data_IF_156296670240
#
_entry.id   IF_156296670240
#
_cell.length_a   1.000
_cell.length_b   1.000
_cell.length_c   1.000
_cell.angle_alpha   90.00
_cell.angle_beta   90.00
_cell.angle_gamma   90.00
#
_symmetry.space_group_name_H-M   'P 1'
#
loop_
_entity.id
_entity.type
_entity.pdbx_description
1 polymer ?
#
# COMPACT_ATOMS: atom_id res chain seq x y z
N UNK A 1 0.88 20.43 -1.45
CA UNK A 1 -0.43 20.19 -1.49
C UNK A 1 -0.62 18.74 -0.63
N UNK A 2 -1.72 18.28 0.08
CA UNK A 2 -2.31 16.92 1.03
C UNK A 2 -1.55 15.81 0.08
N UNK A 3 -1.46 14.64 1.03
CA UNK A 3 -0.96 13.71 0.64
C UNK A 3 -2.06 12.93 -0.19
N UNK A 4 -3.74 13.45 0.07
CA UNK A 4 -4.61 13.02 -0.83
C UNK A 4 -4.66 14.12 -2.19
N UNK A 5 -4.50 15.11 -2.42
CA UNK A 5 -4.23 15.55 -3.53
C UNK A 5 -3.25 14.92 -4.36
N UNK A 6 -1.61 15.14 -3.78
CA UNK A 6 -1.03 14.64 -4.36
C UNK A 6 -1.53 12.75 -5.49
N UNK A 7 -1.95 11.98 -4.36
CA UNK A 7 -2.64 10.75 -5.31
C UNK A 7 -3.45 11.18 -6.24
N UNK A 8 -3.91 11.98 -6.06
CA UNK A 8 -4.72 12.60 -6.95
C UNK A 8 -4.35 12.70 -8.48
N UNK A 9 -3.10 13.81 -7.83
CA UNK A 9 -2.19 14.66 -8.94
C UNK A 9 -1.44 13.48 -9.44
N UNK A 10 -1.23 12.96 -8.87
CA UNK A 10 -0.18 11.53 -9.19
C UNK A 10 -0.80 10.23 -9.90
N UNK A 11 -2.00 10.23 -9.92
CA UNK A 11 -2.44 9.23 -10.57
C UNK A 11 -3.69 9.78 -12.43
N UNK A 12 -3.13 11.26 -12.47
CA UNK A 12 -3.40 12.16 -13.40
C UNK A 12 -2.08 11.74 -14.44
N UNK A 13 -0.81 12.01 -13.85
CA UNK A 13 0.33 11.87 -14.60
C UNK A 13 0.65 10.71 -14.90
N UNK A 14 0.25 9.89 -13.89
CA UNK A 14 0.63 8.30 -14.47
C UNK A 14 -1.01 7.92 -15.48
N UNK A 15 -1.62 9.01 -16.03
CA UNK A 15 -2.58 8.24 -17.29
C UNK A 15 -3.80 7.64 -16.72
N UNK A 16 -4.17 7.63 -15.31
CA UNK A 16 -5.47 7.61 -14.98
C UNK A 16 -6.71 7.54 -16.12
N UNK A 17 -7.55 7.04 -17.07
CA UNK A 17 -8.01 7.32 -17.54
C UNK A 17 -10.05 7.08 -16.54
N UNK A 18 -10.18 6.48 -15.99
CA UNK A 18 -11.52 5.83 -15.06
C UNK A 18 -10.95 6.12 -13.50
N UNK A 19 -11.68 6.99 -13.30
CA UNK A 19 -11.91 6.98 -11.56
C UNK A 19 -13.29 6.72 -11.19
N UNK A 20 -13.80 5.66 -10.41
CA UNK A 20 -14.78 5.06 -9.57
C UNK A 20 -14.48 5.10 -8.27
N UNK A 21 -15.63 6.43 -7.71
CA UNK A 21 -15.81 6.04 -5.94
C UNK A 21 -17.10 6.70 -5.31
N UNK A 22 -16.74 5.53 -3.90
CA UNK A 22 -17.84 6.48 -3.02
C UNK A 22 -17.09 6.84 -2.12
N UNK A 23 -18.00 8.14 -1.84
CA UNK A 23 -17.59 8.82 -0.45
C UNK A 23 -17.44 8.00 1.00
N UNK A 24 -16.34 8.03 1.52
CA UNK A 24 -15.66 7.59 3.18
C UNK A 24 -14.10 8.47 3.52
N UNK A 25 -14.61 8.86 4.52
CA UNK A 25 -13.30 9.13 5.32
C UNK A 25 -12.36 8.05 5.70
N UNK A 26 -11.29 8.68 5.77
CA UNK A 26 -10.39 9.83 4.90
C UNK A 26 -9.72 10.20 4.12
N UNK A 27 -10.34 9.15 2.94
CA UNK A 27 -10.11 9.40 1.34
C UNK A 27 -10.82 10.24 0.89
N UNK A 28 -11.65 11.18 1.09
CA UNK A 28 -13.24 11.76 0.43
C UNK A 28 -11.92 12.89 -0.30
N UNK A 29 -11.35 13.11 0.21
CA UNK A 29 -10.25 14.31 -0.85
C UNK A 29 -9.63 14.37 -1.93
N UNK A 30 -9.46 12.93 -2.14
CA UNK A 30 -9.15 12.23 -3.09
C UNK A 30 -9.96 12.38 -4.31
N UNK A 31 -11.33 11.67 -4.00
CA UNK A 31 -12.57 11.28 -5.10
C UNK A 31 -12.63 13.22 -5.34
N UNK A 32 -12.82 13.87 -4.24
CA UNK A 32 -13.13 15.48 -5.12
C UNK A 32 -11.85 15.92 -5.61
N UNK A 33 -10.77 15.55 -5.90
CA UNK A 33 -9.35 16.00 -6.58
C UNK A 33 -10.01 15.54 -8.26
N UNK A 34 -10.28 14.33 -7.67
CA UNK A 34 -10.82 13.22 -8.94
C UNK A 34 -12.19 13.88 -10.08
N UNK A 35 -12.74 14.01 -9.08
CA UNK A 35 -14.08 14.87 -9.76
C UNK A 35 -13.70 15.65 -10.51
N UNK A 36 -12.84 17.15 -9.92
CA UNK A 36 -13.00 18.32 -10.40
C UNK A 36 -11.46 17.95 -11.65
N UNK A 37 -10.52 17.46 -11.17
CA UNK A 37 -9.26 17.64 -12.61
C UNK A 37 -9.39 16.20 -13.06
N UNK A 38 -10.11 15.35 -13.40
CA UNK A 38 -9.73 13.99 -13.86
C UNK A 38 -10.07 14.16 -15.24
N UNK A 39 -11.74 14.91 -15.41
CA UNK A 39 -12.56 15.43 -16.61
C UNK A 39 -11.96 16.17 -17.35
N UNK A 40 -11.07 17.44 -16.19
CA UNK A 40 -10.21 18.34 -17.71
C UNK A 40 -8.93 17.32 -18.01
N UNK A 41 -8.39 16.53 -17.80
CA UNK A 41 -7.64 15.86 -18.35
C UNK A 41 -8.05 14.79 -19.20
N UNK A 42 -9.68 14.88 -19.55
CA UNK A 42 -9.60 13.82 -20.38
C UNK A 42 -10.28 12.84 -20.17
N UNK A 43 -10.56 12.13 -18.95
CA UNK A 43 -10.62 11.00 -18.13
C UNK A 43 -12.17 11.33 -17.70
N UNK A 44 -12.67 9.78 -17.31
CA UNK A 44 -14.16 9.57 -16.61
C UNK A 44 -14.00 9.84 -14.86
N UNK A 45 -14.85 10.68 -14.33
CA UNK A 45 -15.03 10.69 -13.25
C UNK A 45 -16.25 9.95 -12.86
N UNK A 46 -16.99 8.90 -12.30
CA UNK A 46 -18.14 8.44 -11.68
C UNK A 46 -18.34 8.31 -9.95
N UNK A 47 -19.33 8.98 -9.19
CA UNK A 47 -19.77 8.43 -8.16
C UNK A 47 -20.29 7.38 -8.03
N UNK A 48 -20.41 6.26 -7.44
CA UNK A 48 -21.36 4.87 -7.57
C UNK A 48 -22.32 5.12 -6.39
N UNK A 49 -23.14 4.36 -5.82
CA UNK A 49 -23.90 4.37 -4.71
C UNK A 49 -23.04 3.88 -3.58
N UNK A 50 -22.32 2.16 -4.00
CA UNK A 50 -21.58 1.65 -3.07
C UNK A 50 -19.98 1.56 -3.60
N UNK A 51 -19.51 0.96 -2.16
CA UNK A 51 -18.20 0.26 -2.93
C UNK A 51 -18.25 -1.20 -3.72
N UNK A 52 -19.05 -1.53 -4.16
CA UNK A 52 -19.14 -2.77 -4.33
C UNK A 52 -19.12 -2.88 -5.80
N UNK A 53 -20.09 -1.67 -6.21
CA UNK A 53 -20.56 -0.95 -7.67
C UNK A 53 -19.41 -0.38 -8.04
N UNK A 54 -18.36 0.16 -7.00
CA UNK A 54 -17.13 1.02 -7.29
C UNK A 54 -16.19 -0.15 -7.98
N UNK A 55 -15.97 -1.44 -7.08
CA UNK A 55 -14.90 -2.16 -7.57
C UNK A 55 -15.25 -2.95 -9.09
N UNK A 56 -16.45 -2.96 -9.17
CA UNK A 56 -17.30 -3.46 -10.39
C UNK A 56 -16.74 -2.22 -11.92
N UNK A 57 -17.19 -1.40 -11.28
CA UNK A 57 -16.76 -0.31 -12.68
C UNK A 57 -15.17 0.08 -12.99
N UNK A 58 -14.23 -0.42 -11.91
CA UNK A 58 -12.92 -0.20 -12.05
C UNK A 58 -12.84 -1.65 -13.12
N UNK A 59 -13.16 -2.87 -12.08
CA UNK A 59 -12.81 -4.09 -13.23
C UNK A 59 -13.57 -4.08 -14.34
N UNK A 60 -14.42 -3.45 -15.12
CA UNK A 60 -15.45 -3.76 -16.26
C UNK A 60 -14.08 -3.11 -17.13
N UNK A 61 -13.70 -1.12 -16.81
CA UNK A 61 -12.96 -0.42 -17.39
C UNK A 61 -11.64 -1.14 -17.27
N UNK A 62 -11.33 -1.62 -16.39
CA UNK A 62 -9.52 -2.08 -16.56
C UNK A 62 -9.46 -3.54 -17.40
N UNK A 63 -10.71 -4.08 -17.63
CA UNK A 63 -10.91 -5.09 -18.44
C UNK A 63 -10.75 -4.79 -20.05
N UNK A 64 -11.17 -3.45 -19.97
CA UNK A 64 -11.45 -3.22 -21.30
C UNK A 64 -10.14 -2.39 -22.05
N UNK A 65 -8.82 -2.55 -20.75
CA UNK A 65 -7.39 -2.01 -21.00
C UNK A 65 -7.29 -0.84 -20.57
N UNK A 66 -8.33 0.34 -20.22
CA UNK A 66 -7.89 1.45 -19.60
C UNK A 66 -7.18 1.60 -18.00
N UNK A 67 -6.70 2.19 -17.79
CA UNK A 67 -6.27 2.88 -16.50
C UNK A 67 -7.25 3.23 -15.89
N UNK A 68 -7.35 2.19 -14.34
CA UNK A 68 -8.02 2.71 -13.84
C UNK A 68 -8.18 2.55 -12.08
N UNK A 69 -8.75 3.47 -11.14
CA UNK A 69 -8.34 3.66 -10.30
C UNK A 69 -10.11 3.70 -9.25
N UNK A 70 -9.96 3.32 -8.49
CA UNK A 70 -10.67 3.59 -7.23
C UNK A 70 -9.57 4.13 -5.93
N UNK A 71 -10.41 4.78 -4.64
CA UNK A 71 -9.82 4.81 -3.26
C UNK A 71 -11.19 4.30 -2.10
N UNK A 72 -10.46 3.98 -1.34
CA UNK A 72 -11.63 3.75 -0.13
C UNK A 72 -11.02 3.72 1.18
N UNK A 73 -11.36 3.56 2.59
CA UNK A 73 -10.80 3.38 3.54
C UNK A 73 -11.88 1.67 4.18
N UNK A 74 -11.02 1.14 4.99
CA UNK A 74 -11.52 0.31 6.12
C UNK A 74 -12.70 -0.63 5.53
N UNK A 75 -14.07 -0.63 6.26
CA UNK A 75 -15.44 -1.19 5.83
C UNK A 75 -15.52 -1.49 3.89
N UNK A 76 -15.18 -0.07 3.23
CA UNK A 76 -15.35 -0.17 2.00
C UNK A 76 -14.36 -0.83 1.17
N UNK A 77 -12.98 -1.17 1.88
CA UNK A 77 -12.25 -1.66 1.10
C UNK A 77 -12.29 -3.53 1.07
N UNK A 78 -13.31 -3.84 2.51
CA UNK A 78 -13.87 -5.22 2.72
C UNK A 78 -15.14 -5.62 2.06
N UNK A 79 -15.49 -4.44 1.39
CA UNK A 79 -16.42 -4.72 0.31
C UNK A 79 -15.94 -4.71 -1.17
N UNK A 80 -14.70 -4.56 -1.85
CA UNK A 80 -14.21 -4.50 -2.75
C UNK A 80 -13.58 -5.98 -3.15
N UNK A 81 -13.07 -6.44 -2.08
CA UNK A 81 -12.56 -8.16 -2.09
C UNK A 81 -12.98 -9.01 -2.92
N UNK A 82 -13.88 -8.89 -2.89
CA UNK A 82 -14.85 -9.94 -4.35
C UNK A 82 -14.73 -9.64 -5.65
N UNK A 83 -14.40 -8.31 -5.94
CA UNK A 83 -13.61 -7.46 -7.27
C UNK A 83 -11.75 -8.02 -7.03
N UNK A 84 -11.37 -7.63 -6.17
CA UNK A 84 -10.07 -8.15 -5.87
C UNK A 84 -9.79 -9.38 -6.37
N UNK A 85 -10.72 -10.50 -5.92
CA UNK A 85 -10.88 -12.04 -6.32
C UNK A 85 -10.76 -12.01 -7.47
N UNK A 86 -11.47 -11.51 -8.05
CA UNK A 86 -12.20 -11.86 -9.51
C UNK A 86 -10.48 -10.71 -10.83
N UNK A 87 -10.53 -9.76 -10.17
CA UNK A 87 -9.18 -9.12 -11.10
C UNK A 87 -7.93 -9.97 -10.99
N UNK A 88 -7.89 -10.95 -9.65
CA UNK A 88 -6.05 -11.49 -9.80
C UNK A 88 -6.47 -13.03 -10.73
N UNK A 89 -8.00 -13.53 -10.54
CA UNK A 89 -8.00 -14.49 -11.48
C UNK A 89 -7.68 -14.44 -12.81
N UNK A 90 -8.43 -13.19 -13.30
CA UNK A 90 -8.75 -12.65 -14.56
C UNK A 90 -7.26 -12.06 -15.75
N UNK A 91 -6.58 -11.74 -13.95
CA UNK A 91 -5.30 -10.71 -14.48
C UNK A 91 -5.37 -9.28 -14.78
N UNK A 92 -6.13 -8.71 -14.40
CA UNK A 92 -6.87 -7.53 -14.24
C UNK A 92 -6.05 -6.84 -14.22
N UNK A 93 -5.45 -5.36 -14.49
CA UNK A 93 -4.75 -4.52 -13.86
C UNK A 93 -5.60 -3.28 -13.03
N UNK A 94 -5.63 -2.75 -12.06
CA UNK A 94 -6.36 -1.49 -11.49
C UNK A 94 -5.26 -1.06 -10.31
N UNK A 95 -5.34 0.15 -9.52
CA UNK A 95 -4.87 0.51 -8.52
C UNK A 95 -6.04 0.77 -7.81
N UNK A 96 -5.58 0.49 -6.53
CA UNK A 96 -6.74 0.97 -5.56
C UNK A 96 -5.99 1.45 -3.91
N UNK A 97 -6.07 2.83 -3.70
CA UNK A 97 -5.73 3.58 -3.07
C UNK A 97 -6.87 3.37 -1.83
N UNK A 98 -5.45 2.91 -0.37
CA UNK A 98 -6.60 2.81 0.80
C UNK A 98 -6.15 3.41 1.71
N UNK A 99 -6.61 4.76 2.08
CA UNK A 99 -6.22 5.62 3.03
C UNK A 99 -7.04 4.84 4.58
N UNK A 100 -6.06 4.23 5.28
CA UNK A 100 -7.03 3.53 6.67
C UNK A 100 -7.31 4.29 7.54
N UNK A 101 -8.24 3.53 8.40
CA UNK A 101 -9.03 4.08 9.48
C UNK A 101 -8.92 3.19 10.55
N UNK A 102 -9.30 3.13 11.98
CA UNK A 102 -9.45 2.17 13.05
C UNK A 102 -10.77 1.31 12.53
N UNK A 103 -10.13 0.09 12.94
CA UNK A 103 -11.50 -1.10 12.96
C UNK A 103 -11.38 -1.63 14.32
N UNK A 104 -11.89 -2.96 13.90
CA UNK A 104 -13.17 -3.23 12.79
C UNK A 104 -14.66 -2.95 12.97
N UNK A 105 -15.14 -3.05 12.01
CA UNK A 105 -16.46 -2.86 11.62
C UNK A 105 -16.39 -0.95 10.92
N UNK A 106 -17.45 -0.13 10.80
CA UNK A 106 -17.57 1.06 10.98
C UNK A 106 -15.94 2.04 11.52
N UNK A 107 -15.31 1.30 12.72
CA UNK A 107 -14.23 1.91 13.16
C UNK A 107 -14.31 3.34 13.39
N UNK A 108 -13.63 4.29 13.56
CA UNK A 108 -13.13 5.82 13.57
C UNK A 108 -12.04 6.25 12.44
N UNK A 109 -12.65 7.10 12.11
CA UNK A 109 -11.95 7.70 11.27
C UNK A 109 -10.59 8.69 11.37
N UNK A 110 -9.98 8.19 12.35
CA UNK A 110 -8.44 8.47 12.64
C UNK A 110 -7.58 7.57 11.95
N UNK A 111 -6.10 8.31 11.73
CA UNK A 111 -5.17 7.53 11.57
C UNK A 111 -4.77 6.26 11.95
N UNK A 112 -4.66 5.23 11.28
CA UNK A 112 -3.83 3.89 12.04
C UNK A 112 -3.58 2.86 10.54
N UNK A 113 -3.06 1.50 10.83
CA UNK A 113 -2.53 0.79 9.78
C UNK A 113 -3.21 -0.65 10.32
N UNK A 114 -4.67 -0.66 10.44
CA UNK A 114 -5.19 -1.69 10.94
C UNK A 114 -5.67 -2.55 9.50
N UNK A 115 -5.51 -2.04 8.44
CA UNK A 115 -5.97 -2.70 7.05
C UNK A 115 -4.60 -3.46 6.53
N UNK A 116 -3.39 -3.58 7.41
CA UNK A 116 -2.21 -3.90 6.76
C UNK A 116 -2.45 -5.56 6.36
N UNK A 117 -2.83 -6.38 7.03
CA UNK A 117 -3.12 -7.76 7.08
C UNK A 117 -3.94 -7.82 5.69
N UNK A 118 -5.50 -7.50 5.38
CA UNK A 118 -6.16 -7.55 4.82
C UNK A 118 -5.72 -7.38 3.23
N UNK A 119 -4.28 -6.27 2.80
CA UNK A 119 -3.78 -6.13 1.63
C UNK A 119 -2.58 -6.81 1.46
N UNK A 120 -2.14 -7.13 2.50
CA UNK A 120 -0.63 -7.83 2.56
C UNK A 120 -0.70 -9.51 2.54
N UNK A 121 -1.99 -10.03 3.04
CA UNK A 121 -2.06 -11.41 2.89
C UNK A 121 -3.44 -12.09 2.23
N UNK A 122 -4.21 -10.99 1.81
CA UNK A 122 -4.79 -11.20 1.07
C UNK A 122 -6.61 -11.19 1.40
N UNK A 123 -7.70 -10.34 0.87
CA UNK A 123 -9.02 -9.97 1.81
C UNK A 123 -10.05 -10.96 1.29
N UNK A 124 -9.91 -11.20 0.19
CA UNK A 124 -10.79 -12.80 -0.84
C UNK A 124 -10.41 -13.96 -0.61
N UNK A 125 -11.25 -14.16 -1.28
CA UNK A 125 -10.95 -15.98 -1.91
C UNK A 125 -9.81 -16.20 -2.73
N UNK A 126 -9.03 -17.25 -2.40
CA UNK A 126 -8.29 -17.92 -3.68
C UNK A 126 -7.21 -17.57 -3.69
N UNK A 127 -6.24 -17.03 -2.17
CA UNK A 127 -4.86 -17.03 -2.12
C UNK A 127 -3.57 -16.53 -2.93
N UNK A 128 -4.81 -15.02 -3.55
CA UNK A 128 -4.52 -14.31 -4.53
C UNK A 128 -3.17 -13.55 -3.40
N UNK A 129 -2.20 -12.82 -4.46
CA UNK A 129 -1.15 -11.35 -3.61
C UNK A 129 -1.53 -10.46 -4.86
N UNK A 130 -1.60 -9.10 -3.55
CA UNK A 130 -1.03 -7.67 -4.35
C UNK A 130 0.17 -7.26 -4.26
N UNK A 131 0.36 -6.39 -4.84
CA UNK A 131 1.80 -5.85 -4.38
C UNK A 131 0.75 -4.55 -3.97
N UNK A 132 1.60 -4.12 -2.30
CA UNK A 132 1.00 -2.81 -1.44
C UNK A 132 2.69 -2.02 -1.37
N UNK A 133 1.92 -0.95 -1.78
CA UNK A 133 3.33 0.47 -1.74
C UNK A 133 2.97 1.23 -0.57
N UNK A 134 3.72 1.74 0.14
CA UNK A 134 3.14 2.61 1.63
C UNK A 134 4.50 3.91 1.93
N UNK A 135 3.19 4.92 0.77
CA UNK A 135 4.19 6.12 1.31
C UNK A 135 4.31 6.78 2.41
N UNK A 136 5.03 7.56 2.31
CA UNK A 136 5.28 7.99 3.89
C UNK A 136 5.11 9.99 3.94
N UNK A 137 5.23 10.28 2.34
CA UNK A 137 4.89 11.79 2.43
C UNK A 137 4.15 12.18 1.30
N UNK A 138 3.75 13.62 1.27
CA UNK A 138 3.16 13.83 -0.18
C UNK A 138 3.92 13.37 -1.44
N UNK A 139 5.11 14.03 -1.95
CA UNK A 139 6.10 13.30 -2.67
C UNK A 139 5.94 12.21 -3.28
N UNK A 140 6.01 11.28 -2.45
CA UNK A 140 5.80 9.44 -2.64
C UNK A 140 4.47 9.30 -3.20
N UNK A 141 3.40 9.96 -2.07
CA UNK A 141 1.88 9.98 -2.56
C UNK A 141 1.87 10.11 -3.97
N UNK A 142 2.31 10.78 -4.75
CA UNK A 142 2.36 11.51 -6.33
C UNK A 142 3.22 10.01 -6.46
N UNK A 143 4.19 10.05 -6.35
CA UNK A 143 5.59 9.49 -7.16
C UNK A 143 4.69 7.48 -6.95
N UNK A 144 4.28 7.23 -5.96
CA UNK A 144 4.29 5.45 -5.75
C UNK A 144 2.79 5.37 -6.08
N UNK A 145 1.85 6.34 -7.25
CA UNK A 145 0.65 5.96 -7.91
C UNK A 145 0.76 5.74 -9.13
N UNK A 146 2.25 6.60 -9.81
CA UNK A 146 2.25 6.50 -10.68
C UNK A 146 3.25 5.25 -11.09
N UNK A 147 3.89 4.78 -9.81
CA UNK A 147 4.30 3.60 -9.84
C UNK A 147 3.56 2.41 -9.79
N UNK A 148 2.38 2.30 -9.00
CA UNK A 148 1.13 1.77 -9.15
C UNK A 148 0.93 1.36 -10.12
N UNK A 149 0.44 2.17 -11.40
CA UNK A 149 -0.04 2.23 -12.60
C UNK A 149 1.15 1.07 -13.17
N UNK A 150 2.12 1.57 -13.17
CA UNK A 150 2.95 0.98 -13.97
C UNK A 150 3.39 -0.50 -13.56
N UNK A 151 3.13 -0.83 -12.59
CA UNK A 151 3.17 -2.30 -11.89
C UNK A 151 2.51 -3.20 -11.88
N UNK A 152 0.20 -2.60 -11.77
CA UNK A 152 -0.25 -3.11 -12.40
C UNK A 152 -0.10 -3.37 -13.82
N UNK A 153 -0.28 -3.05 -15.03
CA UNK A 153 0.10 -2.96 -16.09
C UNK A 153 0.96 -4.27 -16.51
N UNK A 154 2.51 -3.61 -15.62
CA UNK A 154 3.31 -4.76 -15.96
C UNK A 154 3.03 -6.40 -15.32
N UNK A 155 2.74 -6.68 -14.33
CA UNK A 155 2.28 -7.65 -14.00
C UNK A 155 1.11 -8.45 -13.95
N UNK A 156 0.14 -7.35 -14.64
CA UNK A 156 -1.35 -7.90 -14.80
C UNK A 156 -2.29 -8.20 -13.27
N UNK A 157 -1.91 -6.92 -12.48
CA UNK A 157 -2.49 -7.52 -11.17
C UNK A 157 -2.97 -6.06 -10.95
N UNK A 158 -3.91 -6.07 -9.29
CA UNK A 158 -3.99 -5.18 -8.81
C UNK A 158 -2.71 -4.77 -7.88
N UNK A 159 -2.54 -3.70 -7.60
CA UNK A 159 -1.13 -2.83 -6.92
C UNK A 159 -2.13 -1.92 -6.05
N UNK A 160 -2.24 -1.59 -5.05
CA UNK A 160 -2.60 -0.72 -3.54
C UNK A 160 -1.29 0.08 -3.34
N UNK A 161 -2.07 1.35 -3.08
CA UNK A 161 -1.08 2.31 -2.47
C UNK A 161 -1.87 2.41 -1.06
N UNK A 162 -0.89 2.15 -0.02
CA UNK A 162 -1.30 2.61 1.86
C UNK A 162 -0.92 3.47 1.54
N UNK A 163 -1.69 4.37 2.53
CA UNK A 163 -1.71 5.41 3.22
C UNK A 163 -2.44 5.36 4.83
N UNK A 164 -2.02 6.26 5.72
CA UNK A 164 -2.72 6.42 6.54
C UNK A 164 -3.20 7.65 6.71
N UNK A 165 -4.24 8.13 7.21
CA UNK A 165 -5.02 9.20 7.72
C UNK A 165 -4.14 10.74 8.12
N UNK A 166 -2.97 10.62 8.38
CA UNK A 166 -1.88 11.63 8.76
C UNK A 166 -0.76 11.98 7.44
N UNK A 167 -0.51 11.02 6.70
CA UNK A 167 -0.36 11.26 5.23
C UNK A 167 -0.95 11.89 4.60
N UNK A 168 -2.59 11.35 4.58
CA UNK A 168 -3.40 11.97 3.49
C UNK A 168 -3.24 13.52 3.85
N UNK A 169 -3.22 13.86 5.11
CA UNK A 169 -3.99 15.05 5.11
C UNK A 169 -2.72 16.47 5.72
N UNK A 170 -1.43 15.62 5.26
CA UNK A 170 -0.39 16.52 5.72
C UNK A 170 -0.19 17.29 4.62
N UNK A 171 0.33 18.43 4.55
CA UNK A 171 0.79 19.27 3.83
C UNK A 171 2.16 19.78 3.56
N UNK A 172 3.05 19.48 2.63
CA UNK A 172 4.19 19.75 2.24
C UNK A 172 4.17 20.15 0.39
N UNK A 173 5.67 20.64 0.45
CA UNK A 173 5.56 21.03 -0.72
C UNK A 173 5.87 19.77 -1.45
N UNK A 174 5.28 19.39 -3.10
CA UNK A 174 5.52 18.84 -3.76
C UNK A 174 6.15 18.78 -5.38
N UNK A 175 6.86 18.46 -5.62
CA UNK A 175 7.18 18.51 -7.22
C UNK A 175 6.10 17.66 -8.37
N UNK A 176 5.50 18.06 -8.83
CA UNK A 176 4.22 17.26 -9.95
C UNK A 176 5.34 17.40 -11.15
N UNK A 177 5.87 15.95 -11.55
CA UNK A 177 6.71 15.39 -12.44
C UNK A 177 6.31 14.22 -12.96
N UNK A 178 5.99 13.76 -14.36
CA UNK A 178 5.81 12.58 -14.95
C UNK A 178 7.07 11.70 -14.62
N UNK A 179 6.68 10.45 -14.28
CA UNK A 179 8.01 9.46 -13.92
C UNK A 179 7.68 8.72 -15.35
N UNK A 180 9.25 8.39 -15.72
CA UNK A 180 9.56 7.72 -16.90
C UNK A 180 9.58 6.10 -16.37
N UNK A 181 8.80 5.52 -17.06
CA UNK A 181 9.10 4.10 -16.94
C UNK A 181 9.05 3.26 -18.37
N UNK A 182 10.19 1.75 -18.19
CA UNK A 182 10.33 1.30 -18.90
C UNK A 182 8.99 0.83 -19.90
N UNK A 183 8.95 1.01 -21.15
CA UNK A 183 7.64 1.01 -22.32
C UNK A 183 6.86 -0.78 -21.96
N UNK A 184 5.90 -0.83 -21.98
CA UNK A 184 4.94 -2.03 -21.40
C UNK A 184 4.55 -2.53 -23.05
N UNK A 185 4.22 -3.95 -23.02
CA UNK A 185 3.83 -4.50 -23.75
C UNK A 185 1.98 -3.87 -24.41
N UNK A 186 1.75 -4.07 -25.27
CA UNK A 186 0.22 -3.43 -25.49
C UNK A 186 -0.53 -4.06 -25.03
N UNK A 187 -1.41 -4.36 -24.44
CA UNK A 187 -2.79 -4.74 -23.89
C UNK A 187 -3.42 -5.30 -24.70
N UNK A 188 -3.04 -6.40 -25.71
CA UNK A 188 -3.37 -7.25 -26.32
C UNK A 188 -4.75 -8.27 -26.10
N UNK A 189 -4.90 -8.03 -24.80
CA UNK A 189 -5.67 -9.26 -23.80
C UNK A 189 -7.19 -8.12 -23.37
N UNK A 190 -7.03 -6.76 -23.58
CA UNK A 190 -8.37 -6.04 -23.44
C UNK A 190 -9.43 -6.40 -24.03
N UNK A 191 -10.56 -6.05 -23.19
CA UNK A 191 -12.23 -6.44 -24.01
C UNK A 191 -12.38 -5.40 -24.90
N UNK A 192 -12.43 -4.96 -25.88
CA UNK A 192 -12.29 -3.81 -26.78
C UNK A 192 -13.41 -4.09 -27.76
N UNK A 193 -14.22 -5.06 -27.86
CA UNK A 193 -15.27 -5.26 -28.32
C UNK A 193 -14.83 -6.55 -29.37
N UNK A 194 -16.18 -7.09 -30.13
CA UNK A 194 -15.80 -8.40 -30.64
C UNK A 194 -14.98 -8.46 -31.73
N UNK A 195 -14.27 -7.39 -32.52
CA UNK A 195 -13.67 -7.18 -33.77
C UNK A 195 -12.44 -7.66 -33.09
N UNK A 196 -12.12 -7.13 -32.28
CA UNK A 196 -10.49 -6.62 -31.83
C UNK A 196 -10.10 -7.93 -30.60
N UNK A 197 -11.13 -8.99 -30.63
CA UNK A 197 -11.13 -10.13 -29.91
C UNK A 197 -10.68 -11.61 -30.47
N UNK A 198 -11.23 -11.36 -32.47
CA UNK A 198 -10.93 -12.20 -32.74
C UNK A 198 -10.22 -13.57 -33.29
N UNK A 199 -10.62 -14.48 -32.61
CA UNK A 199 -10.08 -16.07 -31.76
C UNK A 199 -9.35 -16.22 -30.63
N UNK A 200 -9.40 -14.93 -30.08
CA UNK A 200 -8.95 -14.63 -28.73
C UNK A 200 -9.90 -14.92 -27.60
N UNK A 201 -9.08 -16.07 -26.73
CA UNK A 201 -10.36 -16.50 -25.84
C UNK A 201 -10.19 -15.60 -24.64
N UNK A 202 -11.37 -15.47 -23.83
CA UNK A 202 -11.10 -14.26 -22.81
C UNK A 202 -10.38 -15.15 -21.57
N UNK A 203 -9.05 -14.50 -20.95
CA UNK A 203 -8.36 -14.92 -20.27
C UNK A 203 -9.07 -15.53 -18.76
N UNK A 204 -8.39 -16.29 -17.99
CA UNK A 204 -8.52 -17.48 -18.44
C UNK A 204 -9.88 -18.52 -17.82
N UNK A 205 -10.48 -18.67 -19.21
CA UNK A 205 -11.36 -19.66 -18.77
C UNK A 205 -10.32 -20.89 -19.07
N UNK A 206 -9.77 -21.20 -17.61
CA UNK A 206 -8.99 -22.31 -17.74
C UNK A 206 -9.60 -23.36 -17.25
N UNK A 207 -9.50 -25.21 -17.83
CA UNK A 207 -10.13 -25.97 -17.75
C UNK A 207 -8.90 -26.44 -16.30
N UNK A 208 -7.41 -26.10 -16.67
CA UNK A 208 -6.12 -26.58 -15.89
C UNK A 208 -5.85 -25.37 -14.85
N UNK A 209 -6.78 -25.53 -13.85
CA UNK A 209 -6.30 -24.82 -12.32
C UNK A 209 -5.13 -24.73 -12.13
N UNK A 210 -4.64 -26.03 -12.04
CA UNK A 210 -3.21 -26.20 -11.17
C UNK A 210 -1.82 -26.00 -12.40
N UNK A 211 -2.12 -25.67 -13.67
CA UNK A 211 -1.07 -24.51 -14.60
C UNK A 211 -1.41 -22.99 -14.22
N UNK A 212 -2.55 -23.12 -13.78
CA UNK A 212 -2.87 -21.66 -13.78
C UNK A 212 -1.86 -21.17 -12.36
N UNK A 213 -2.12 -22.22 -11.36
CA UNK A 213 -1.25 -21.85 -9.98
C UNK A 213 0.11 -21.51 -10.58
N UNK A 214 0.18 -22.88 -10.56
CA UNK A 214 2.05 -22.85 -11.21
C UNK A 214 2.62 -21.12 -11.63
N UNK A 215 1.94 -20.62 -12.82
CA UNK A 215 1.73 -19.52 -13.36
C UNK A 215 1.73 -18.11 -12.90
N UNK A 216 0.83 -18.42 -11.36
CA UNK A 216 0.83 -17.62 -10.49
C UNK A 216 1.76 -17.51 -9.62
N UNK A 217 2.11 -18.52 -8.97
CA UNK A 217 3.26 -18.40 -8.46
C UNK A 217 4.73 -17.97 -8.85
N UNK A 218 5.09 -18.30 -10.25
CA UNK A 218 6.20 -17.76 -10.75
C UNK A 218 6.38 -16.45 -11.05
N UNK A 219 4.86 -15.91 -11.21
CA UNK A 219 4.52 -14.26 -10.84
C UNK A 219 5.23 -13.76 -9.98
N UNK A 220 4.48 -14.53 -8.92
CA UNK A 220 4.89 -14.09 -7.58
C UNK A 220 6.30 -13.91 -7.04
N UNK A 221 7.12 -15.42 -7.11
CA UNK A 221 8.20 -15.20 -6.88
C UNK A 221 9.13 -14.22 -8.00
N UNK A 222 9.01 -13.92 -9.26
CA UNK A 222 9.49 -12.57 -10.05
C UNK A 222 9.40 -11.60 -9.30
N UNK A 223 8.36 -11.14 -8.42
CA UNK A 223 7.61 -9.92 -7.93
C UNK A 223 8.72 -10.18 -6.52
N UNK A 224 8.77 -11.01 -6.04
CA UNK A 224 9.54 -11.16 -4.48
C UNK A 224 10.83 -11.01 -5.07
N UNK A 225 11.34 -11.30 -6.01
CA UNK A 225 12.70 -10.68 -6.78
C UNK A 225 13.12 -9.45 -7.25
N UNK A 226 12.02 -8.86 -7.33
CA UNK A 226 12.58 -7.87 -8.35
C UNK A 226 11.78 -6.52 -8.15
N UNK A 227 10.94 -6.56 -6.96
CA UNK A 227 10.14 -4.92 -6.53
C UNK A 227 9.78 -4.92 -5.25
N UNK A 228 10.81 -5.76 -4.38
CA UNK A 228 11.32 -5.16 -2.83
C UNK A 228 11.57 -3.96 -2.86
N UNK A 229 11.53 -3.09 -2.00
CA UNK A 229 11.85 -1.71 -1.46
C UNK A 229 11.66 -1.24 -0.74
N UNK A 230 12.56 -0.45 -0.08
CA UNK A 230 13.18 -0.29 1.32
C UNK A 230 13.80 0.76 1.54
N UNK A 231 13.70 1.80 2.79
CA UNK A 231 14.88 2.57 2.82
C UNK A 231 15.83 2.27 4.13
N UNK A 232 17.02 2.22 4.68
CA UNK A 232 17.48 2.37 5.58
C UNK A 232 18.11 3.74 6.25
N UNK A 233 18.23 4.35 7.44
CA UNK A 233 18.43 5.17 7.96
C UNK A 233 19.14 5.11 9.17
N UNK A 234 20.48 5.68 9.34
CA UNK A 234 21.45 5.43 10.51
C UNK A 234 21.70 3.83 10.67
N UNK A 235 22.08 3.03 9.86
CA UNK A 235 21.74 1.34 10.03
C UNK A 235 23.25 0.80 10.27
N UNK A 236 24.25 1.84 10.20
CA UNK A 236 25.40 1.01 9.61
C UNK A 236 25.85 0.51 11.21
N UNK A 237 26.08 1.64 12.29
CA UNK A 237 25.98 1.08 13.90
C UNK A 237 25.28 0.45 14.94
N UNK A 238 24.42 0.07 14.73
CA UNK A 238 23.35 0.12 15.56
C UNK A 238 22.99 -1.64 16.51
N UNK A 239 22.60 -0.79 17.79
CA UNK A 239 22.35 -1.60 18.71
C UNK A 239 20.32 -2.43 18.71
N UNK A 240 19.87 -1.15 17.95
CA UNK A 240 18.29 -1.83 17.86
C UNK A 240 18.39 -1.25 16.72
N UNK A 241 17.27 -2.10 16.17
CA UNK A 241 16.62 -1.60 14.53
C UNK A 241 15.08 -1.50 15.16
N UNK A 242 14.77 -0.42 14.48
CA UNK A 242 13.70 0.19 14.34
C UNK A 242 12.80 -0.41 12.83
N UNK A 243 12.16 -0.57 12.71
CA UNK A 243 10.96 -0.80 11.12
C UNK A 243 9.78 -0.48 11.53
N UNK A 244 9.70 0.75 10.80
CA UNK A 244 8.16 1.33 10.63
C UNK A 244 7.53 1.24 9.77
N UNK A 245 6.77 1.62 8.91
CA UNK A 245 5.93 2.26 7.75
C UNK A 245 4.91 3.35 7.57
N UNK A 246 4.97 4.02 6.76
CA UNK A 246 3.94 5.25 6.58
C UNK A 246 4.36 6.21 7.89
N UNK A 247 3.22 6.93 7.95
CA UNK A 247 3.33 8.19 9.56
C UNK A 247 4.88 7.45 10.56
N UNK A 248 4.05 6.10 11.10
CA UNK A 248 4.65 5.91 12.32
C UNK A 248 6.37 5.92 11.86
N UNK A 249 6.81 5.47 10.28
CA UNK A 249 8.05 5.63 9.83
C UNK A 249 8.58 6.68 9.95
N UNK A 250 8.01 8.32 9.49
CA UNK A 250 8.43 9.58 10.47
C UNK A 250 9.08 10.24 11.39
N UNK A 251 7.92 9.14 12.28
CA UNK A 251 8.23 9.79 14.02
C UNK A 251 9.14 8.96 14.56
N UNK A 252 9.27 7.43 13.65
CA UNK A 252 10.88 6.91 14.22
C UNK A 252 11.89 7.43 13.50
N UNK A 253 11.71 8.27 12.56
CA UNK A 253 12.93 9.01 11.53
C UNK A 253 13.42 9.83 12.94
N UNK A 254 12.57 10.50 13.06
CA UNK A 254 12.90 11.53 14.37
C UNK A 254 13.26 10.82 15.83
N UNK A 255 13.04 10.11 15.94
CA UNK A 255 12.89 9.17 17.36
C UNK A 255 14.42 8.70 17.54
N UNK A 256 15.01 8.02 16.10
CA UNK A 256 16.57 8.05 15.47
C UNK A 256 17.46 8.88 16.18
N UNK A 257 17.45 10.77 15.39
CA UNK A 257 17.99 11.15 15.47
C UNK A 257 17.74 11.60 17.32
N UNK A 258 16.70 11.85 17.51
CA UNK A 258 16.64 11.50 19.38
C UNK A 258 17.02 11.32 20.43
N UNK A 259 17.02 9.59 20.13
CA UNK A 259 17.70 8.57 20.70
C UNK A 259 19.22 8.40 20.51
N UNK A 260 19.77 8.76 19.31
CA UNK A 260 21.12 9.32 19.06
C UNK A 260 22.01 10.29 19.74
N UNK A 261 21.50 11.26 20.27
CA UNK A 261 21.57 12.48 21.02
C UNK A 261 21.48 12.32 22.06
N UNK A 262 21.16 10.95 22.92
CA UNK A 262 21.39 10.85 24.04
C UNK A 262 22.24 9.06 24.16
N UNK A 263 23.13 9.29 23.04
CA UNK A 263 23.93 8.03 23.38
C UNK A 263 23.60 6.63 22.61
N UNK A 264 22.38 6.82 22.18
CA UNK A 264 21.44 4.94 21.97
C UNK A 264 22.04 5.25 20.31
N UNK A 265 22.73 3.94 19.93
CA UNK A 265 23.12 3.26 18.63
C UNK A 265 21.62 2.41 18.11
N UNK A 266 20.53 3.66 17.35
CA UNK A 266 19.41 3.39 17.02
C UNK A 266 19.32 3.23 15.22
N UNK A 267 18.92 2.86 14.69
CA UNK A 267 18.50 2.91 13.27
C UNK A 267 17.46 2.40 12.61
N UNK A 268 16.85 2.80 11.90
CA UNK A 268 15.45 2.72 11.05
C UNK A 268 15.70 1.87 9.83
N UNK A 269 14.77 0.90 9.41
CA UNK A 269 14.65 0.46 8.25
C UNK A 269 12.60 0.55 7.63
N UNK A 270 12.71 1.13 6.90
CA UNK A 270 11.15 1.43 6.44
C UNK A 270 10.99 1.04 5.19
N UNK A 271 10.20 -0.02 5.15
CA UNK A 271 9.50 -1.15 3.90
C UNK A 271 9.02 0.34 3.41
N UNK A 272 9.15 -0.03 1.51
CA UNK A 272 8.53 0.86 0.43
C UNK A 272 7.34 0.15 0.38
N UNK A 273 7.57 -1.01 0.27
CA UNK A 273 6.73 -2.36 -0.58
C UNK A 273 6.50 -3.52 0.71
N UNK A 274 5.01 -3.07 1.51
CA UNK A 274 4.77 -3.85 2.35
C UNK A 274 4.48 -5.73 1.89
N UNK A 275 3.73 -5.76 0.67
CA UNK A 275 4.30 -7.23 -0.22
C UNK A 275 4.66 -6.52 -1.24
N UNK A 276 6.18 -6.92 -1.93
CA UNK A 276 6.49 -8.14 -1.44
C UNK A 276 7.45 -7.74 -0.01
N UNK A 277 7.29 -8.15 0.81
CA UNK A 277 7.71 -7.49 2.41
C UNK A 277 9.66 -7.66 1.96
N UNK A 278 10.42 -6.85 2.50
CA UNK A 278 11.99 -6.61 2.58
C UNK A 278 12.52 -7.80 3.82
N UNK A 279 12.00 -8.87 3.56
CA UNK A 279 12.37 -10.21 4.19
C UNK A 279 14.29 -10.16 4.93
N UNK A 280 14.64 -10.43 4.13
CA UNK A 280 15.95 -10.19 3.89
C UNK A 280 16.94 -8.74 4.47
N UNK A 281 16.21 -7.76 3.71
CA UNK A 281 17.56 -6.54 4.52
C UNK A 281 16.73 -6.66 5.33
N UNK A 282 15.39 -6.66 6.49
CA UNK A 282 15.22 -6.53 7.77
C UNK A 282 16.17 -7.73 8.36
N UNK A 283 16.30 -8.74 7.92
CA UNK A 283 17.28 -9.86 8.71
C UNK A 283 18.27 -9.77 8.70
N UNK A 284 19.10 -9.23 7.70
CA UNK A 284 20.19 -8.52 7.95
C UNK A 284 20.67 -7.49 8.72
N UNK A 285 19.83 -6.52 8.86
CA UNK A 285 20.34 -5.29 9.83
C UNK A 285 19.45 -5.77 11.17
N UNK A 286 18.35 -6.57 11.51
CA UNK A 286 18.36 -7.07 12.97
C UNK A 286 19.29 -7.77 13.29
N UNK A 287 20.15 -8.93 12.89
CA UNK A 287 21.00 -9.36 13.02
C UNK A 287 22.44 -8.47 13.10
N UNK A 288 22.40 -8.03 12.95
CA UNK A 288 23.87 -6.88 13.20
C UNK A 288 23.39 -5.75 14.49
N UNK A 289 21.65 -5.49 14.58
CA UNK A 289 21.26 -4.78 15.84
C UNK A 289 21.46 -5.74 16.88
N UNK A 290 21.33 -7.31 16.84
CA UNK A 290 20.51 -8.09 17.59
C UNK A 290 19.63 -7.66 18.57
N UNK A 291 18.75 -6.75 18.09
CA UNK A 291 17.53 -6.08 18.75
C UNK A 291 16.54 -5.79 17.73
N UNK A 292 15.24 -5.75 17.64
CA UNK A 292 14.33 -4.81 16.68
C UNK A 292 13.23 -4.16 17.59
N UNK A 293 12.89 -3.33 17.31
CA UNK A 293 11.30 -2.43 17.92
C UNK A 293 10.62 -2.34 16.68
N UNK A 294 9.85 -3.18 16.59
CA UNK A 294 8.38 -2.87 15.23
C UNK A 294 7.86 -1.47 16.00
N UNK A 295 7.27 -0.37 14.76
CA UNK A 295 7.00 0.83 15.30
C UNK A 295 4.94 0.64 14.44
N UNK A 296 4.22 0.89 15.09
CA UNK A 296 3.14 0.57 13.84
C UNK A 296 1.62 0.85 14.98
N UNK A 297 0.72 1.63 14.06
CA UNK A 297 -0.41 2.05 14.49
C UNK A 297 -1.46 1.10 14.50
N UNK A 298 -0.64 -0.30 14.92
CA UNK A 298 -1.52 -0.88 14.84
C UNK A 298 -1.89 -1.78 16.38
N UNK A 299 -2.66 -3.17 16.36
CA UNK A 299 -2.27 -4.35 17.57
C UNK A 299 -0.88 -5.26 17.61
N UNK A 300 -0.49 -4.79 16.30
CA UNK A 300 0.54 -6.05 15.97
C UNK A 300 0.27 -6.61 14.64
N UNK A 301 0.30 -6.15 13.59
CA UNK A 301 0.36 -6.70 12.48
C UNK A 301 1.26 -6.89 11.26
N UNK A 302 2.36 -5.60 11.83
CA UNK A 302 3.95 -5.96 10.65
C UNK A 302 4.76 -6.51 10.89
N UNK A 303 4.51 -6.33 12.65
CA UNK A 303 5.18 -7.37 13.52
C UNK A 303 5.58 -8.95 13.27
N UNK A 304 4.46 -9.53 13.13
CA UNK A 304 4.84 -11.09 11.92
C UNK A 304 5.22 -10.83 11.17
N UNK A 305 5.40 -9.99 10.39
CA UNK A 305 6.45 -10.28 8.96
C UNK A 305 7.68 -10.21 9.68
N UNK A 306 7.83 -9.12 10.24
CA UNK A 306 9.16 -8.72 10.69
C UNK A 306 9.60 -9.96 11.42
N UNK A 307 8.99 -10.66 12.87
CA UNK A 307 9.03 -12.00 13.16
C UNK A 307 9.40 -12.95 12.32
N UNK A 308 8.50 -13.57 11.32
CA UNK A 308 8.61 -14.36 10.17
C UNK A 308 9.83 -14.04 9.15
N UNK A 309 10.26 -12.64 9.14
CA UNK A 309 11.98 -12.38 8.98
C UNK A 309 12.84 -12.93 9.42
N UNK A 310 12.85 -12.59 10.81
CA UNK A 310 14.50 -12.84 11.91
C UNK A 310 14.42 -14.32 12.06
N UNK A 311 13.49 -15.32 11.68
CA UNK A 311 13.16 -16.55 12.55
C UNK A 311 13.69 -16.88 13.61
N UNK A 312 12.72 -16.16 14.42
CA UNK A 312 13.30 -16.12 15.96
C UNK A 312 15.08 -15.77 16.40
N UNK A 313 15.43 -15.63 15.39
CA UNK A 313 17.00 -15.09 15.69
C UNK A 313 17.62 -13.78 16.74
N UNK A 314 16.56 -12.86 16.64
CA UNK A 314 16.57 -11.59 17.68
C UNK A 314 15.37 -11.33 18.38
N UNK A 315 15.47 -10.96 19.10
CA UNK A 315 14.12 -10.39 20.08
C UNK A 315 13.64 -9.65 19.10
N UNK A 316 11.94 -9.44 19.11
CA UNK A 316 11.25 -8.52 18.22
C UNK A 316 10.04 -7.87 19.40
N UNK A 317 10.55 -6.81 19.51
CA UNK A 317 9.73 -5.87 20.41
C UNK A 317 8.76 -5.13 19.23
N UNK A 318 7.21 -5.15 20.32
CA UNK A 318 6.23 -4.17 19.40
C UNK A 318 5.75 -3.04 20.18
N UNK A 319 6.18 -1.56 19.59
CA UNK A 319 5.65 -0.37 20.29
C UNK A 319 4.40 -0.27 18.99
N UNK A 320 2.57 -0.54 19.30
CA UNK A 320 1.78 -0.43 18.87
C UNK A 320 0.45 0.45 19.78
N UNK A 321 -0.99 0.47 19.31
CA UNK A 321 -1.80 1.01 20.13
C UNK A 321 -1.78 0.54 21.51
N UNK A 322 -1.17 -0.60 21.63
CA UNK A 322 -1.56 -0.91 23.11
C UNK A 322 -0.91 -0.79 23.96
N UNK A 323 -1.45 -0.52 25.36
CA UNK A 323 -0.66 0.24 26.69
C UNK A 323 -0.90 1.28 27.04
N UNK A 324 -1.54 2.29 26.30
CA UNK A 324 -2.28 3.52 26.50
C UNK A 324 -3.67 3.62 26.85
N UNK A 325 -3.92 3.20 27.74
CA UNK A 325 -5.63 3.12 27.81
C UNK A 325 -5.61 4.85 28.97
N UNK A 326 -5.95 6.19 27.77
CA UNK A 326 -6.61 7.11 28.04
C UNK A 326 -8.00 7.27 27.19
N UNK A 327 -9.06 7.22 28.62
CA UNK A 327 -10.58 7.01 27.74
C UNK A 327 -10.82 8.12 26.53
N UNK A 328 -11.25 8.14 25.56
CA UNK A 328 -11.09 8.88 24.22
C UNK A 328 -10.44 9.00 23.28
N UNK A 329 -9.24 8.48 24.11
CA UNK A 329 -7.84 8.89 22.50
C UNK A 329 -7.51 7.63 22.33
N UNK A 330 -7.17 7.53 20.94
CA UNK A 330 -5.79 6.79 20.76
C UNK A 330 -4.57 6.91 21.13
N UNK A 331 -3.63 6.87 21.35
CA UNK A 331 -1.85 7.45 21.88
C UNK A 331 -1.31 7.74 20.66
N UNK A 332 -1.09 8.92 19.93
CA UNK A 332 -0.59 8.74 18.90
C UNK A 332 0.61 8.58 19.25
N UNK A 333 1.63 7.93 18.58
CA UNK A 333 2.74 7.19 18.49
C UNK A 333 3.64 8.59 17.79
N UNK A 334 4.27 9.07 18.95
CA UNK A 334 5.52 9.98 18.64
C UNK A 334 7.00 9.75 18.97
N UNK A 335 7.53 10.66 17.99
CA UNK A 335 9.33 10.46 18.41
C UNK A 335 9.59 10.10 20.21
N UNK A 336 9.25 11.42 20.69
CA UNK A 336 9.65 10.97 21.99
C UNK A 336 9.30 9.83 22.89
N UNK A 337 7.57 9.21 22.25
CA UNK A 337 7.40 7.70 22.90
C UNK A 337 8.02 6.64 22.87
N UNK A 338 8.61 6.85 21.05
CA UNK A 338 9.39 5.33 20.25
C UNK A 338 10.72 5.91 21.29
N UNK A 339 11.32 7.16 21.66
CA UNK A 339 12.79 6.87 22.20
C UNK A 339 12.49 6.36 23.61
N UNK A 340 10.91 6.87 24.85
CA UNK A 340 10.91 6.01 25.53
C UNK A 340 10.88 4.53 25.66
N UNK A 341 10.56 4.26 24.33
CA UNK A 341 10.35 2.74 24.55
C UNK A 341 11.96 1.73 23.84
N UNK A 342 12.51 2.45 23.34
CA UNK A 342 13.73 2.58 22.50
C UNK A 342 15.09 2.57 24.28
N UNK A 343 14.52 3.20 25.07
CA UNK A 343 15.43 3.08 26.69
C UNK A 343 14.79 1.95 27.81
N UNK A 344 13.66 1.58 27.07
CA UNK A 344 13.95 -0.07 28.09
C UNK A 344 14.15 -1.17 27.93
N UNK A 345 14.43 -1.09 26.08
CA UNK A 345 14.97 -2.07 25.54
C UNK A 345 16.82 -2.52 25.29
#
# INVERSE_FOLDING_TARGET
>A
MSGNDAIGRGAILGDCKFFYGYPITPQSEIMEYMARELPRAGGLFLQAECELSTAGMVYGSAMAGGRAMTASSGPGISLMQEFVSFMSFYQVPAVIVVVTRYGPGTGLAQSSQTDYRQLTKGGGHGGYRCIVLAPWSPQECLEQVQLAFHLADKYRMVVYVLIDANIGQIVEPVVARTLDFSPLPEKDWAVRGRDSRAGKPLPPLTQDFVGYHVKQNEKYQKIEETEVRYETYQTEDIDLLLVAHGSAARWAQGAVDMAREQGYRVGLLRPITLWPFPSQAVREAALRAGKVLVVEKSSGLMVEDVEFAVLKQVPVHLLGIWGCHQPGAFPPIYAERIVEEVKKI
#
